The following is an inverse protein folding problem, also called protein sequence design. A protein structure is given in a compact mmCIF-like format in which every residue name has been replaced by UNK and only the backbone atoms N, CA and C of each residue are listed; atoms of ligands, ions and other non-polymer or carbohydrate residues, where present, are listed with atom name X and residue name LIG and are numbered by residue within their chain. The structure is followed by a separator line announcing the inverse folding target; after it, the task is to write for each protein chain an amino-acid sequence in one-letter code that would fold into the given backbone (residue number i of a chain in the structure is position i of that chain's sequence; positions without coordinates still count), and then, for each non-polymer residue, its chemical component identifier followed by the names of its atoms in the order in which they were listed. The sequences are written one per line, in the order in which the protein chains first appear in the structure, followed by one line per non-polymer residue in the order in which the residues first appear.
data_IF_052613258564
#
_entry.id   IF_052613258564
#
_cell.length_a   1.000
_cell.length_b   1.000
_cell.length_c   1.000
_cell.angle_alpha   90.00
_cell.angle_beta   90.00
_cell.angle_gamma   90.00
#
_symmetry.space_group_name_H-M   'P 1'
#
loop_
_entity.id
_entity.type
_entity.pdbx_description
1 polymer ?
#
# COMPACT_ATOMS: atom_id res chain seq x y z
N UNK A 1 -4.55 -21.65 8.22
CA UNK A 1 -4.85 -20.27 7.93
C UNK A 1 -5.19 -19.74 9.38
N UNK A 2 -6.15 -19.77 10.47
CA UNK A 2 -5.98 -19.43 11.43
C UNK A 2 -5.11 -19.07 12.46
N UNK A 3 -4.29 -19.50 12.39
CA UNK A 3 -2.39 -19.30 12.85
C UNK A 3 -2.24 -17.78 12.46
N UNK A 4 -2.36 -17.56 11.29
CA UNK A 4 -1.93 -16.48 10.44
C UNK A 4 -3.03 -15.30 10.45
N UNK A 5 -3.93 -15.38 10.64
CA UNK A 5 -4.90 -14.23 10.98
C UNK A 5 -4.59 -13.73 12.64
N UNK A 6 -4.61 -14.41 13.48
CA UNK A 6 -4.38 -14.61 14.87
C UNK A 6 -3.16 -13.59 14.96
N UNK A 7 -1.83 -14.01 14.18
CA UNK A 7 -0.60 -13.32 14.13
C UNK A 7 -0.73 -11.45 13.67
N UNK A 8 -1.64 -11.93 12.42
CA UNK A 8 -1.55 -10.59 12.04
C UNK A 8 -2.32 -9.53 12.44
N UNK A 9 -3.73 -10.15 13.42
CA UNK A 9 -4.25 -9.03 14.01
C UNK A 9 -3.22 -8.50 15.55
N UNK A 10 -2.99 -9.86 16.27
CA UNK A 10 -2.04 -9.77 17.29
C UNK A 10 -0.70 -8.71 16.79
N UNK A 11 -0.44 -8.11 16.19
CA UNK A 11 0.58 -7.09 15.43
C UNK A 11 0.04 -5.42 15.38
N UNK A 12 -1.09 -5.90 14.41
CA UNK A 12 -2.15 -4.84 14.31
C UNK A 12 -2.23 -4.01 15.90
N UNK A 13 -2.74 -5.05 16.43
CA UNK A 13 -3.21 -4.46 18.42
C UNK A 13 -2.64 -4.28 19.48
N UNK A 14 -1.45 -5.02 19.10
CA UNK A 14 -0.54 -5.24 20.13
C UNK A 14 -1.04 -6.11 21.48
N UNK A 15 -1.61 -7.20 21.01
CA UNK A 15 -2.54 -8.18 22.33
C UNK A 15 -2.32 -9.48 21.84
N UNK A 16 -1.72 -10.16 22.35
CA UNK A 16 -1.66 -11.42 22.50
C UNK A 16 -2.55 -12.58 21.82
N UNK A 17 -3.80 -11.98 22.47
CA UNK A 17 -4.81 -13.29 22.19
C UNK A 17 -6.13 -12.76 21.36
N UNK A 18 -5.93 -12.15 20.34
CA UNK A 18 -7.37 -11.19 19.47
C UNK A 18 -7.73 -13.02 18.39
N UNK A 19 -9.06 -13.49 19.09
CA UNK A 19 -9.60 -14.44 18.30
C UNK A 19 -10.06 -13.82 16.85
N UNK A 20 -9.72 -15.14 15.80
CA UNK A 20 -9.37 -14.57 14.08
C UNK A 20 -10.89 -13.95 13.86
N UNK A 21 -10.77 -12.36 13.48
CA UNK A 21 -12.35 -12.37 12.59
C UNK A 21 -12.46 -13.27 11.43
N UNK A 22 -13.91 -13.23 11.19
CA UNK A 22 -14.35 -13.63 10.18
C UNK A 22 -15.92 -13.07 9.53
N UNK A 23 -16.19 -13.37 8.34
CA UNK A 23 -15.62 -13.54 7.47
C UNK A 23 -14.00 -13.41 6.96
N UNK A 24 -13.08 -13.99 6.51
CA UNK A 24 -11.81 -13.68 5.99
C UNK A 24 -11.16 -14.29 4.81
N UNK A 25 -10.51 -13.16 4.26
CA UNK A 25 -10.92 -13.09 2.30
C UNK A 25 -9.25 -12.80 2.25
N UNK A 26 -8.28 -12.98 0.90
CA UNK A 26 -6.86 -12.60 0.59
C UNK A 26 -6.78 -11.02 0.96
N UNK A 27 -8.43 -10.47 0.42
CA UNK A 27 -8.19 -8.82 0.61
C UNK A 27 -7.94 -8.26 1.91
N UNK A 28 -8.56 -9.29 3.04
CA UNK A 28 -8.16 -8.66 4.02
C UNK A 28 -6.81 -8.52 4.85
N UNK A 29 -6.59 -10.35 4.54
CA UNK A 29 -5.32 -10.85 4.59
C UNK A 29 -4.20 -9.80 4.15
N UNK A 30 -4.15 -9.44 2.99
CA UNK A 30 -3.11 -8.71 2.65
C UNK A 30 -3.25 -7.17 3.48
N UNK A 31 -4.39 -6.48 3.69
CA UNK A 31 -4.52 -5.39 4.38
C UNK A 31 -3.75 -5.26 5.73
N UNK A 32 -4.02 -6.58 6.21
CA UNK A 32 -3.66 -6.79 7.57
C UNK A 32 -1.71 -7.21 7.63
N UNK A 33 -1.54 -7.52 6.40
CA UNK A 33 -0.31 -8.01 6.50
C UNK A 33 0.93 -6.70 5.92
N UNK A 34 -0.02 -5.42 6.29
CA UNK A 34 0.73 -4.01 5.25
C UNK A 34 1.76 -3.63 6.30
N UNK A 35 3.14 -3.27 5.67
CA UNK A 35 4.39 -2.87 6.09
C UNK A 35 4.24 -1.86 5.51
N UNK A 36 5.14 -0.87 6.04
CA UNK A 36 6.11 0.35 5.28
C UNK A 36 7.53 -0.55 4.57
N UNK A 37 7.64 -0.36 3.37
CA UNK A 37 8.94 -1.07 3.19
C UNK A 37 9.99 0.40 2.68
N UNK A 38 10.75 0.30 3.08
CA UNK A 38 12.39 1.49 2.80
C UNK A 38 13.72 1.17 2.09
N UNK A 39 13.32 -0.45 2.01
CA UNK A 39 14.53 -0.74 1.05
C UNK A 39 14.20 -1.55 0.02
N UNK A 40 14.37 -1.02 -1.56
CA UNK A 40 13.78 -1.65 -2.90
C UNK A 40 15.17 -2.26 -3.48
N UNK A 41 14.88 -3.05 -3.73
CA UNK A 41 15.53 -3.49 -5.35
C UNK A 41 15.96 -2.68 -6.47
N UNK A 42 16.72 -2.45 -7.54
CA UNK A 42 16.88 -1.91 -8.44
C UNK A 42 15.81 -2.47 -9.87
N UNK A 43 14.77 -3.65 -9.36
CA UNK A 43 14.06 -3.66 -10.21
C UNK A 43 13.13 -2.86 -10.72
N UNK A 44 13.19 -2.75 -11.47
CA UNK A 44 11.62 -1.31 -12.48
C UNK A 44 10.82 -2.16 -12.18
N UNK A 45 9.73 -1.55 -12.29
CA UNK A 45 8.24 -1.62 -12.21
C UNK A 45 7.36 -2.39 -13.46
N UNK A 46 7.15 -3.56 -13.33
CA UNK A 46 6.25 -3.60 -14.90
C UNK A 46 5.18 -2.83 -15.90
N UNK A 47 5.70 -2.86 -16.88
CA UNK A 47 4.67 -1.08 -17.70
C UNK A 47 3.57 -1.26 -17.29
N UNK A 48 2.56 -2.09 -17.27
CA UNK A 48 1.41 -1.76 -17.01
C UNK A 48 0.99 -1.30 -15.01
N UNK A 49 1.96 -1.53 -14.31
CA UNK A 49 1.71 -1.50 -12.93
C UNK A 49 1.45 -0.51 -12.34
N UNK A 50 1.96 0.74 -13.14
CA UNK A 50 1.49 2.15 -12.34
C UNK A 50 -0.23 2.20 -12.72
N UNK A 51 -1.02 1.58 -14.03
CA UNK A 51 -1.88 1.88 -14.84
C UNK A 51 -3.10 1.04 -14.15
N UNK A 52 -2.51 -0.12 -13.33
CA UNK A 52 -3.38 -0.75 -12.87
C UNK A 52 -3.74 -0.30 -11.05
N UNK A 53 -2.94 0.43 -10.58
CA UNK A 53 -2.42 0.96 -9.02
C UNK A 53 -3.30 2.08 -9.22
N UNK A 54 -3.38 2.93 -10.39
CA UNK A 54 -4.34 4.22 -10.80
C UNK A 54 -5.66 3.96 -10.89
N UNK A 55 -5.90 2.82 -11.73
CA UNK A 55 -7.44 2.54 -12.13
C UNK A 55 -7.91 2.37 -10.40
N UNK A 56 -7.15 1.40 -9.60
CA UNK A 56 -7.40 0.98 -8.16
C UNK A 56 -7.68 2.44 -7.43
N UNK A 57 -7.17 3.38 -7.29
CA UNK A 57 -7.07 4.81 -6.74
C UNK A 57 -8.40 5.65 -6.83
N UNK A 58 -8.33 5.74 -8.62
CA UNK A 58 -9.60 6.04 -8.69
C UNK A 58 -10.83 5.48 -8.34
N UNK A 59 -10.87 4.21 -7.99
CA UNK A 59 -11.87 3.72 -7.90
C UNK A 59 -12.32 3.98 -6.06
N UNK A 60 -11.53 4.28 -5.40
CA UNK A 60 -12.10 4.86 -4.13
C UNK A 60 -13.26 6.11 -4.36
N UNK A 61 -14.08 6.05 -3.05
CA UNK A 61 -14.94 6.80 -2.96
C UNK A 61 -14.20 8.78 -2.82
N UNK A 62 -15.34 9.81 -3.50
CA UNK A 62 -14.75 11.15 -3.67
C UNK A 62 -15.65 11.73 -3.19
N UNK A 63 -15.60 12.74 -2.05
CA UNK A 63 -17.07 13.92 -2.40
C UNK A 63 -17.30 14.23 -3.36
N UNK A 64 -18.57 14.00 -3.41
CA UNK A 64 -19.82 14.69 -4.44
C UNK A 64 -19.13 13.72 -5.42
N UNK A 65 -18.42 12.78 -5.46
CA UNK A 65 -18.13 12.07 -7.03
C UNK A 65 -17.12 13.33 -7.50
N UNK A 66 -16.06 14.18 -7.11
CA UNK A 66 -15.49 15.25 -8.05
C UNK A 66 -14.32 15.01 -8.52
N UNK A 67 -13.68 14.13 -7.55
CA UNK A 67 -12.36 13.33 -8.02
C UNK A 67 -11.29 14.13 -7.99
N UNK A 68 -11.32 15.21 -7.18
CA UNK A 68 -10.25 16.60 -6.39
C UNK A 68 -9.01 15.71 -6.34
N UNK A 69 -8.15 14.85 -7.25
CA UNK A 69 -6.91 14.41 -6.55
C UNK A 69 -6.09 14.57 -8.04
N UNK A 70 -4.95 14.69 -8.25
CA UNK A 70 -3.84 14.18 -9.14
C UNK A 70 -2.61 13.42 -9.07
N UNK A 71 -2.15 12.72 -9.50
CA UNK A 71 -0.83 11.78 -9.61
C UNK A 71 0.19 12.14 -10.55
N UNK A 72 1.53 12.47 -10.04
CA UNK A 72 2.46 12.33 -10.96
C UNK A 72 3.79 11.25 -10.86
N UNK A 73 3.57 10.57 -11.64
CA UNK A 73 4.23 9.67 -11.89
C UNK A 73 6.14 9.97 -11.94
N UNK A 74 7.16 10.24 -11.61
CA UNK A 74 8.29 10.60 -11.69
C UNK A 74 9.23 9.43 -12.14
N UNK A 75 9.67 9.35 -13.21
CA UNK A 75 10.14 8.33 -13.37
C UNK A 75 11.71 8.13 -13.89
N UNK A 76 11.96 9.49 -13.98
CA UNK A 76 13.53 10.16 -14.49
C UNK A 76 14.45 10.24 -12.97
N UNK A 77 15.38 9.50 -13.08
CA UNK A 77 16.75 9.13 -12.12
C UNK A 77 17.14 10.81 -10.79
N UNK A 78 17.16 11.94 -11.98
CA UNK A 78 17.92 13.00 -11.21
C UNK A 78 16.73 13.86 -10.87
N UNK A 79 15.20 13.70 -11.07
CA UNK A 79 14.64 13.93 -10.96
C UNK A 79 14.14 13.82 -9.58
N UNK A 80 14.12 12.17 -9.01
CA UNK A 80 13.71 11.55 -7.76
C UNK A 80 14.89 11.94 -7.02
N UNK A 81 16.12 12.05 -6.81
CA UNK A 81 17.42 12.34 -6.55
C UNK A 81 16.83 13.88 -5.65
N UNK A 82 16.58 14.42 -6.55
CA UNK A 82 16.22 16.34 -6.52
C UNK A 82 14.96 15.95 -5.12
N UNK A 83 13.66 15.26 -5.43
CA UNK A 83 12.61 14.55 -4.70
C UNK A 83 13.09 14.54 -3.26
N UNK A 84 13.95 13.84 -3.18
CA UNK A 84 14.50 12.99 -1.60
C UNK A 84 15.33 14.08 -1.18
N UNK A 85 16.14 14.81 -1.86
CA UNK A 85 16.90 15.90 -1.05
C UNK A 85 15.64 16.78 -0.30
N UNK A 86 14.95 17.14 -1.07
CA UNK A 86 14.18 18.57 -0.52
C UNK A 86 12.69 17.25 0.36
N UNK A 87 12.71 15.77 0.31
CA UNK A 87 12.15 15.40 1.34
C UNK A 87 12.90 14.67 2.71
N UNK A 88 14.16 15.14 3.00
CA UNK A 88 14.59 14.82 4.20
C UNK A 88 15.58 14.16 4.10
N UNK A 89 16.36 13.94 2.85
CA UNK A 89 17.57 13.09 2.31
C UNK A 89 17.28 11.30 2.98
#
# INVERSE_FOLDING_TARGET
MTVNAQSKLAARYGAADISPLKPWNETIDLLLEHRSVRAFTDQPLREVTIETLVAAAQSASTSSNLQVWSVVAVQDGDRKARLSALAGN
#
